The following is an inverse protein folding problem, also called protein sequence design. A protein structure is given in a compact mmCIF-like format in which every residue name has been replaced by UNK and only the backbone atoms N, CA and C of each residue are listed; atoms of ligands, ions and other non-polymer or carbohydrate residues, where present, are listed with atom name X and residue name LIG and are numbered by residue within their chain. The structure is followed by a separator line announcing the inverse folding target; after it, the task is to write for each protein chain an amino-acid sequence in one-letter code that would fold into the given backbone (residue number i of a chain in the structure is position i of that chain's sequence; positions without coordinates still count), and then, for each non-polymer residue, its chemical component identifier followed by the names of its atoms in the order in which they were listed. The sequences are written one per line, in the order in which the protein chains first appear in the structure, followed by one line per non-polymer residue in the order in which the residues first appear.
data_IF_792398189143
#
_entry.id   IF_792398189143
#
_cell.length_a   1.000
_cell.length_b   1.000
_cell.length_c   1.000
_cell.angle_alpha   90.00
_cell.angle_beta   90.00
_cell.angle_gamma   90.00
#
_symmetry.space_group_name_H-M   'P 1'
#
loop_
_entity.id
_entity.type
_entity.pdbx_description
1 polymer ?
#
# COMPACT_ATOMS: atom_id res chain seq x y z
N UNK A 1 30.13 23.99 18.49
CA UNK A 1 30.00 23.63 17.41
C UNK A 1 29.50 21.97 16.74
N UNK A 2 29.52 21.56 17.68
CA UNK A 2 28.47 19.95 17.34
C UNK A 2 27.32 19.99 17.64
N UNK A 3 26.68 21.28 18.33
CA UNK A 3 25.52 21.41 18.51
C UNK A 3 24.54 22.13 17.27
N UNK A 4 24.80 22.83 16.65
CA UNK A 4 24.57 23.25 15.31
C UNK A 4 24.11 22.04 14.45
N UNK A 5 25.31 21.31 14.79
CA UNK A 5 24.91 20.50 13.50
C UNK A 5 24.07 19.12 13.78
N UNK A 6 23.25 19.06 15.37
CA UNK A 6 22.17 18.44 16.17
C UNK A 6 21.31 19.26 15.71
N UNK A 7 20.84 19.99 15.93
CA UNK A 7 19.92 20.88 15.61
C UNK A 7 18.78 21.25 14.09
N UNK A 8 20.13 20.97 12.80
CA UNK A 8 19.55 21.11 11.65
C UNK A 8 19.27 19.74 11.33
N UNK A 9 20.01 18.82 12.39
CA UNK A 9 19.54 17.12 11.78
C UNK A 9 18.27 16.80 12.69
N UNK A 10 18.17 17.38 13.66
CA UNK A 10 16.41 17.24 14.53
C UNK A 10 15.34 18.37 13.83
N UNK A 11 16.07 19.46 12.74
CA UNK A 11 14.80 19.84 12.36
C UNK A 11 14.47 19.44 11.22
N UNK A 12 15.41 18.71 10.38
CA UNK A 12 15.20 17.67 8.95
C UNK A 12 14.23 16.43 9.49
N UNK A 13 14.49 16.02 10.61
CA UNK A 13 13.66 14.96 11.19
C UNK A 13 12.51 15.36 11.85
N UNK A 14 11.74 16.27 11.89
CA UNK A 14 10.56 16.82 12.73
C UNK A 14 9.85 16.94 11.15
N UNK A 15 10.47 17.39 10.29
CA UNK A 15 10.15 17.70 8.99
C UNK A 15 9.20 16.62 8.38
N UNK A 16 9.95 15.61 8.37
CA UNK A 16 10.09 14.35 7.70
C UNK A 16 8.93 13.47 8.33
N UNK A 17 8.75 13.70 10.22
CA UNK A 17 7.73 13.22 10.55
C UNK A 17 6.41 13.55 10.44
N UNK A 18 6.35 15.03 10.13
CA UNK A 18 5.33 15.98 10.05
C UNK A 18 4.54 15.98 8.61
N UNK A 19 5.27 15.99 7.68
CA UNK A 19 5.36 15.09 6.10
C UNK A 19 4.55 13.96 6.51
N UNK A 20 5.28 12.97 6.88
CA UNK A 20 4.44 11.43 7.10
C UNK A 20 3.53 11.21 7.45
N UNK A 21 3.27 12.06 8.60
CA UNK A 21 1.53 12.20 9.34
C UNK A 21 0.56 13.00 8.83
N UNK A 22 0.85 14.20 8.13
CA UNK A 22 0.33 14.63 7.20
C UNK A 22 -0.60 14.70 5.88
N UNK A 23 0.38 13.73 5.01
CA UNK A 23 0.18 13.28 3.63
C UNK A 23 -0.82 11.93 3.60
N UNK A 24 -0.44 11.07 4.26
CA UNK A 24 -1.20 10.58 4.59
C UNK A 24 -2.96 10.32 5.09
N UNK A 25 -3.27 11.18 6.00
CA UNK A 25 -3.99 12.04 6.94
C UNK A 25 -4.82 12.91 5.81
N UNK A 26 -3.95 13.48 4.84
CA UNK A 26 -4.65 14.33 3.60
C UNK A 26 -5.57 13.60 2.35
N UNK A 27 -4.72 12.82 2.25
CA UNK A 27 -4.86 11.51 1.95
C UNK A 27 -6.33 10.79 1.81
N UNK A 28 -6.37 10.72 3.18
CA UNK A 28 -7.61 9.73 3.68
C UNK A 28 -8.63 10.72 3.70
N UNK A 29 -8.53 11.88 4.39
CA UNK A 29 -9.29 12.82 4.00
C UNK A 29 -10.32 12.93 3.18
N UNK A 30 -9.38 12.75 1.90
CA UNK A 30 -9.99 13.17 0.67
C UNK A 30 -10.28 11.81 -0.04
N UNK A 31 -9.32 10.60 0.25
CA UNK A 31 -10.32 9.53 -0.29
C UNK A 31 -11.25 8.42 0.59
N UNK A 32 -11.62 9.14 1.92
CA UNK A 32 -12.72 7.92 2.17
C UNK A 32 -13.62 8.61 1.97
N UNK A 33 -14.62 7.38 1.26
CA UNK A 33 -15.81 8.11 0.63
C UNK A 33 -16.72 9.02 1.92
N UNK A 34 -17.71 9.16 1.60
CA UNK A 34 -18.71 9.76 2.63
C UNK A 34 -19.44 8.42 2.45
N UNK A 35 -18.86 7.31 4.26
CA UNK A 35 -19.69 6.70 4.52
C UNK A 35 -20.91 6.94 5.00
N UNK A 36 -22.05 6.70 4.39
CA UNK A 36 -23.35 7.13 4.87
C UNK A 36 -23.44 6.51 6.29
N UNK A 37 -24.31 6.97 7.42
CA UNK A 37 -24.13 6.12 8.51
C UNK A 37 -25.41 5.35 8.75
N UNK A 38 -26.42 4.93 7.41
CA UNK A 38 -27.30 4.05 7.27
C UNK A 38 -26.91 2.90 6.55
N UNK A 39 -25.55 2.51 6.03
CA UNK A 39 -25.00 0.84 5.92
C UNK A 39 -25.75 0.10 7.14
N UNK A 40 -26.53 -0.43 7.33
CA UNK A 40 -26.35 -1.34 8.42
C UNK A 40 -27.45 -2.33 7.42
N UNK A 41 -26.24 -3.31 6.86
CA UNK A 41 -26.42 -4.74 6.00
C UNK A 41 -27.05 -5.82 6.77
N UNK A 42 -28.26 -6.68 6.47
CA UNK A 42 -28.15 -7.65 7.16
C UNK A 42 -27.51 -9.04 6.52
N UNK A 43 -26.75 -9.63 7.35
CA UNK A 43 -26.28 -11.08 7.08
C UNK A 43 -26.97 -11.90 6.44
N UNK A 44 -27.24 -12.68 5.55
CA UNK A 44 -28.37 -13.73 4.78
C UNK A 44 -28.37 -14.61 5.81
N UNK A 45 -29.82 -15.13 5.79
CA UNK A 45 -29.98 -16.48 7.00
C UNK A 45 -29.92 -17.48 5.93
N UNK A 46 -28.57 -18.15 6.75
CA UNK A 46 -28.30 -19.76 6.44
C UNK A 46 -28.86 -20.44 6.50
N UNK A 47 -29.97 -21.41 5.70
CA UNK A 47 -30.33 -22.31 6.07
C UNK A 47 -29.68 -23.73 5.37
N UNK A 48 -29.69 -24.23 6.69
CA UNK A 48 -29.05 -25.80 6.01
C UNK A 48 -29.70 -26.85 6.19
N UNK A 49 -29.33 -27.58 5.26
CA UNK A 49 -30.16 -28.60 4.41
C UNK A 49 -30.09 -29.11 3.44
N UNK A 50 -30.33 -30.20 2.57
CA UNK A 50 -30.05 -31.25 2.32
C UNK A 50 -28.97 -32.17 0.97
N UNK A 51 -28.43 -33.01 1.04
CA UNK A 51 -27.55 -33.81 0.09
C UNK A 51 -28.98 -33.87 -0.92
N UNK A 52 -28.41 -33.20 -2.38
CA UNK A 52 -29.08 -33.81 -3.39
C UNK A 52 -27.92 -34.21 -4.24
N UNK A 53 -28.43 -35.88 -5.11
CA UNK A 53 -27.91 -36.52 -5.42
C UNK A 53 -27.31 -36.49 -6.63
N UNK A 54 -26.29 -37.34 -6.43
CA UNK A 54 -24.95 -37.36 -8.13
C UNK A 54 -25.21 -35.90 -9.15
N UNK A 55 -23.75 -35.44 -9.42
CA UNK A 55 -23.14 -34.86 -10.75
C UNK A 55 -24.06 -34.90 -11.87
N UNK A 56 -23.69 -34.00 -12.21
CA UNK A 56 -24.96 -33.29 -14.16
C UNK A 56 -24.38 -34.99 -14.84
N UNK A 57 -25.42 -35.38 -15.55
CA UNK A 57 -25.18 -36.61 -16.93
C UNK A 57 -23.95 -35.80 -17.64
N UNK A 58 -22.77 -36.32 -17.26
CA UNK A 58 -21.83 -36.45 -19.07
C UNK A 58 -21.94 -37.49 -19.86
N UNK A 59 -22.53 -36.89 -21.15
CA UNK A 59 -22.40 -37.77 -21.81
C UNK A 59 -20.86 -39.15 -22.05
N UNK A 60 -21.32 -39.88 -21.60
CA UNK A 60 -20.38 -41.27 -22.07
C UNK A 60 -21.05 -42.56 -21.96
N UNK A 61 -21.66 -43.13 -22.99
CA UNK A 61 -21.58 -44.45 -23.44
C UNK A 61 -20.76 -45.88 -23.01
N UNK A 62 -21.57 -46.65 -21.75
CA UNK A 62 -20.45 -47.54 -21.63
C UNK A 62 -21.45 -48.37 -20.17
N UNK A 63 -21.95 -49.91 -20.98
CA UNK A 63 -22.04 -50.84 -19.15
C UNK A 63 -21.07 -51.51 -18.14
N UNK A 64 -20.88 -51.29 -17.10
CA UNK A 64 -20.58 -51.81 -16.12
C UNK A 64 -19.56 -51.67 -14.43
N UNK A 65 -20.25 -52.36 -14.11
CA UNK A 65 -19.52 -52.84 -12.94
C UNK A 65 -18.71 -51.65 -11.60
N UNK A 66 -19.28 -51.52 -10.24
CA UNK A 66 -18.84 -52.10 -9.68
C UNK A 66 -17.97 -51.67 -9.04
N UNK A 67 -17.73 -51.29 -7.29
CA UNK A 67 -17.15 -50.91 -6.38
C UNK A 67 -16.41 -49.49 -5.90
N UNK A 68 -16.61 -49.56 -4.60
CA UNK A 68 -15.55 -48.29 -3.95
C UNK A 68 -16.88 -47.41 -2.83
N UNK A 69 -17.57 -47.49 -1.65
CA UNK A 69 -17.51 -46.72 -0.51
C UNK A 69 -16.16 -45.80 0.09
N UNK A 70 -16.41 -44.70 -1.05
CA UNK A 70 -15.67 -43.41 -0.27
C UNK A 70 -16.26 -42.11 0.29
N UNK A 71 -16.53 -42.12 1.14
CA UNK A 71 -17.03 -40.74 1.87
C UNK A 71 -16.42 -39.88 0.96
N UNK A 72 -16.95 -39.22 0.08
CA UNK A 72 -16.55 -37.39 -0.54
C UNK A 72 -16.93 -37.05 0.78
N UNK A 73 -16.39 -35.99 1.05
CA UNK A 73 -16.38 -34.70 1.80
C UNK A 73 -17.40 -34.09 1.25
N UNK A 74 -18.43 -34.22 0.64
CA UNK A 74 -19.46 -33.47 -0.18
C UNK A 74 -19.30 -31.95 0.48
N UNK A 75 -18.30 -31.13 -0.79
CA UNK A 75 -18.92 -29.59 -0.81
C UNK A 75 -20.02 -29.63 -0.13
N UNK A 76 -20.40 -28.74 0.83
CA UNK A 76 -22.16 -28.81 1.21
C UNK A 76 -22.58 -27.68 0.33
N UNK A 77 -23.34 -27.81 -0.51
CA UNK A 77 -23.99 -26.74 -0.74
C UNK A 77 -24.75 -26.08 0.13
N UNK A 78 -24.77 -24.63 0.09
CA UNK A 78 -25.14 -23.70 1.00
C UNK A 78 -26.65 -23.03 0.10
N UNK A 79 -27.66 -23.05 0.97
CA UNK A 79 -28.94 -22.66 0.61
C UNK A 79 -29.04 -21.18 1.44
N UNK A 80 -28.62 -19.96 0.66
CA UNK A 80 -28.78 -18.29 1.82
C UNK A 80 -30.29 -17.98 1.03
N UNK A 81 -30.97 -17.78 2.24
CA UNK A 81 -31.74 -16.94 1.91
C UNK A 81 -32.46 -15.61 2.39
N UNK A 82 -33.04 -14.53 1.24
CA UNK A 82 -32.68 -12.98 1.39
C UNK A 82 -34.16 -12.68 1.37
N UNK A 83 -34.67 -12.57 2.52
CA UNK A 83 -35.77 -11.99 2.72
C UNK A 83 -36.33 -10.53 2.90
N UNK A 84 -36.19 -10.22 1.46
CA UNK A 84 -36.36 -8.56 1.22
C UNK A 84 -37.41 -7.74 1.84
N UNK A 85 -38.67 -8.53 2.69
CA UNK A 85 -39.33 -8.24 3.31
C UNK A 85 -38.84 -7.74 5.01
N UNK A 86 -37.62 -8.46 5.27
CA UNK A 86 -37.03 -8.01 6.54
C UNK A 86 -36.20 -6.85 6.40
N UNK A 87 -35.84 -6.82 5.21
CA UNK A 87 -34.32 -6.18 5.09
C UNK A 87 -34.07 -5.90 3.69
N UNK A 88 -33.80 -4.73 3.49
CA UNK A 88 -33.69 -4.48 1.89
C UNK A 88 -32.44 -4.83 1.19
N UNK A 89 -31.73 -4.98 1.49
CA UNK A 89 -29.92 -5.15 1.61
C UNK A 89 -29.29 -6.68 2.27
N UNK A 90 -28.64 -7.56 1.74
CA UNK A 90 -27.89 -8.17 2.12
C UNK A 90 -26.49 -8.49 1.45
N UNK A 91 -25.24 -9.25 2.69
CA UNK A 91 -24.14 -9.66 2.27
C UNK A 91 -24.34 -11.01 2.50
N UNK A 92 -23.42 -11.54 0.81
CA UNK A 92 -23.56 -12.92 1.27
C UNK A 92 -21.26 -12.82 1.40
N UNK A 93 -21.03 -13.49 2.81
CA UNK A 93 -19.01 -13.37 2.61
C UNK A 93 -18.88 -14.47 2.19
N UNK A 94 -19.09 -15.51 2.17
CA UNK A 94 -18.75 -17.21 2.38
C UNK A 94 -19.89 -17.56 1.13
N UNK A 95 -19.88 -16.76 -0.18
CA UNK A 95 -20.59 -17.98 -1.11
C UNK A 95 -20.06 -18.75 -1.76
N UNK A 96 -20.18 -20.16 -2.54
CA UNK A 96 -19.85 -21.32 -2.75
C UNK A 96 -20.58 -21.66 -4.69
N UNK A 97 -19.57 -21.89 -5.23
CA UNK A 97 -20.46 -22.29 -6.33
C UNK A 97 -20.85 -23.73 -6.15
N UNK A 98 -22.02 -23.51 -6.49
CA UNK A 98 -23.19 -24.68 -6.84
C UNK A 98 -24.23 -24.14 -5.28
N UNK A 99 -24.05 -23.08 -4.80
CA UNK A 99 -24.86 -22.73 -3.50
C UNK A 99 -26.08 -22.25 -4.11
N UNK A 100 -27.31 -21.87 -3.72
CA UNK A 100 -28.47 -21.63 -4.03
C UNK A 100 -28.86 -20.14 -3.20
N UNK A 101 -29.56 -19.61 -3.99
CA UNK A 101 -30.05 -18.48 -3.33
C UNK A 101 -31.59 -18.31 -3.33
N UNK A 102 -32.14 -18.07 -2.05
CA UNK A 102 -33.63 -17.84 -2.28
C UNK A 102 -34.14 -16.16 -2.17
N UNK A 103 -34.84 -15.82 -3.06
CA UNK A 103 -35.50 -14.34 -3.04
C UNK A 103 -36.34 -13.90 -2.99
N UNK A 104 -36.84 -13.76 -1.79
CA UNK A 104 -38.27 -13.55 -1.05
C UNK A 104 -38.79 -12.18 -1.27
N UNK A 105 -39.58 -11.89 -1.48
CA UNK A 105 -40.01 -10.31 -1.87
C UNK A 105 -41.14 -10.37 -1.05
N UNK A 106 -42.19 -9.32 -1.30
CA UNK A 106 -43.44 -9.07 -0.73
C UNK A 106 -44.48 -10.08 -1.05
N UNK A 107 -45.27 -9.88 -1.13
CA UNK A 107 -46.62 -11.18 -1.21
C UNK A 107 -46.60 -12.99 -1.66
N UNK A 108 -45.12 -12.83 -0.59
CA UNK A 108 -44.95 -14.33 -1.08
C UNK A 108 -43.58 -14.26 -2.62
N UNK A 109 -43.92 -13.97 -3.59
CA UNK A 109 -42.88 -14.09 -4.34
C UNK A 109 -41.45 -14.71 -4.09
N UNK A 110 -41.10 -15.54 -4.78
CA UNK A 110 -39.72 -16.10 -4.37
C UNK A 110 -39.48 -16.24 -5.47
N UNK A 111 -37.71 -16.14 -5.84
CA UNK A 111 -36.78 -16.04 -7.31
C UNK A 111 -35.68 -17.19 -6.77
N UNK A 112 -35.33 -18.20 -7.33
CA UNK A 112 -34.26 -18.94 -7.02
C UNK A 112 -32.90 -18.76 -7.76
N UNK A 113 -32.37 -18.77 -7.37
CA UNK A 113 -30.71 -18.48 -8.28
C UNK A 113 -29.48 -19.50 -7.69
N UNK A 114 -28.80 -20.08 -8.88
CA UNK A 114 -27.81 -20.75 -8.44
C UNK A 114 -26.57 -20.57 -8.94
N UNK A 115 -25.68 -20.47 -7.98
CA UNK A 115 -24.12 -20.09 -8.08
C UNK A 115 -23.59 -20.84 -9.09
N UNK A 116 -23.42 -20.61 -10.65
CA UNK A 116 -22.59 -21.33 -11.83
C UNK A 116 -21.36 -21.55 -11.88
N UNK A 117 -21.04 -19.85 -11.27
CA UNK A 117 -19.66 -20.18 -11.60
C UNK A 117 -18.90 -18.85 -9.92
N UNK A 118 -17.97 -18.97 -9.36
CA UNK A 118 -17.59 -17.91 -8.91
C UNK A 118 -16.29 -18.08 -8.58
N UNK A 119 -15.60 -17.01 -8.44
CA UNK A 119 -14.19 -16.55 -8.36
C UNK A 119 -14.06 -15.52 -7.66
N UNK A 120 -13.60 -15.02 -6.49
CA UNK A 120 -13.32 -14.04 -5.44
C UNK A 120 -12.72 -12.83 -6.51
N UNK A 121 -13.46 -11.86 -6.42
CA UNK A 121 -12.74 -10.63 -6.92
C UNK A 121 -12.04 -10.46 -8.48
N UNK A 122 -13.05 -11.64 -9.10
CA UNK A 122 -13.06 -11.98 -10.91
C UNK A 122 -13.93 -11.98 -11.44
N UNK A 123 -15.25 -12.95 -11.07
CA UNK A 123 -16.10 -12.79 -11.93
C UNK A 123 -17.33 -13.62 -11.29
N UNK A 124 -18.75 -13.31 -11.31
CA UNK A 124 -20.08 -13.67 -10.46
C UNK A 124 -20.38 -14.59 -11.87
N UNK A 125 -21.40 -15.59 -11.93
CA UNK A 125 -21.99 -16.36 -12.70
C UNK A 125 -23.15 -16.65 -11.47
N UNK A 126 -24.41 -15.89 -11.89
CA UNK A 126 -25.55 -16.31 -11.48
C UNK A 126 -26.54 -17.02 -12.70
N UNK A 127 -26.97 -17.78 -12.02
CA UNK A 127 -28.37 -19.20 -13.05
C UNK A 127 -29.59 -18.90 -12.37
N UNK A 128 -30.48 -18.16 -13.22
CA UNK A 128 -31.97 -18.18 -13.29
C UNK A 128 -32.83 -18.48 -13.47
N UNK A 129 -33.67 -19.25 -14.19
CA UNK A 129 -34.87 -19.63 -15.11
C UNK A 129 -33.88 -20.54 -16.26
N UNK A 130 -32.53 -21.02 -15.74
CA UNK A 130 -31.83 -21.80 -16.80
C UNK A 130 -30.57 -20.44 -17.73
N UNK A 131 -31.06 -19.53 -17.48
CA UNK A 131 -30.51 -18.03 -18.24
C UNK A 131 -28.98 -17.67 -17.17
N UNK A 132 -27.71 -17.73 -18.21
CA UNK A 132 -26.54 -17.32 -16.89
C UNK A 132 -26.18 -15.87 -17.08
N UNK A 133 -26.12 -15.32 -16.22
CA UNK A 133 -25.77 -13.31 -15.57
C UNK A 133 -24.81 -13.35 -15.18
N UNK A 134 -23.28 -12.91 -15.98
CA UNK A 134 -22.25 -12.88 -15.30
C UNK A 134 -21.69 -11.07 -14.61
N UNK A 135 -21.46 -11.04 -13.68
CA UNK A 135 -21.31 -9.85 -13.06
C UNK A 135 -19.46 -9.75 -12.83
N UNK A 136 -18.78 -8.69 -13.35
CA UNK A 136 -17.80 -8.06 -12.67
C UNK A 136 -17.78 -7.15 -11.29
N UNK A 137 -16.41 -7.42 -10.88
CA UNK A 137 -15.97 -6.46 -9.87
C UNK A 137 -16.40 -4.86 -10.12
N UNK A 138 -15.93 -4.48 -10.83
CA UNK A 138 -16.58 -2.90 -11.32
C UNK A 138 -17.50 -2.97 -11.80
N UNK A 139 -18.68 -3.71 -11.79
CA UNK A 139 -19.91 -3.64 -12.52
C UNK A 139 -20.81 -3.94 -11.18
N UNK A 140 -22.51 -3.15 -12.07
CA UNK A 140 -23.67 -3.69 -11.42
C UNK A 140 -24.56 -4.23 -12.13
N UNK A 141 -24.93 -5.46 -11.81
CA UNK A 141 -26.01 -6.33 -12.33
C UNK A 141 -27.17 -5.95 -12.01
N UNK A 142 -28.45 -5.50 -12.65
CA UNK A 142 -29.64 -5.05 -12.23
C UNK A 142 -30.27 -6.18 -12.90
N UNK A 143 -31.60 -6.74 -12.33
CA UNK A 143 -32.47 -7.33 -12.79
C UNK A 143 -33.81 -7.14 -12.76
N UNK A 144 -34.31 -6.71 -13.96
CA UNK A 144 -36.12 -6.48 -14.05
C UNK A 144 -36.72 -8.09 -13.81
N UNK A 145 -37.40 -8.33 -12.55
CA UNK A 145 -38.12 -9.80 -12.23
C UNK A 145 -39.35 -10.08 -13.31
N UNK A 146 -39.68 -9.17 -13.10
CA UNK A 146 -41.21 -9.37 -13.97
C UNK A 146 -41.38 -8.54 -15.22
N UNK A 147 -40.22 -8.26 -15.52
CA UNK A 147 -40.49 -7.35 -17.15
C UNK A 147 -41.46 -6.39 -17.27
N UNK A 148 -41.15 -5.49 -16.32
CA UNK A 148 -42.17 -4.37 -15.98
C UNK A 148 -41.41 -3.06 -16.76
N UNK A 149 -39.84 -3.48 -16.57
CA UNK A 149 -39.14 -2.07 -17.54
C UNK A 149 -39.05 -1.62 -16.63
N UNK A 150 -38.87 -2.25 -14.92
CA UNK A 150 -38.13 -1.25 -13.88
C UNK A 150 -36.90 -2.29 -12.99
N UNK A 151 -36.27 -1.86 -12.97
CA UNK A 151 -34.93 -2.58 -11.76
C UNK A 151 -35.64 -3.07 -10.39
N UNK A 152 -35.79 -4.52 -10.23
CA UNK A 152 -36.51 -5.07 -9.04
C UNK A 152 -35.04 -5.03 -8.08
N UNK A 153 -34.06 -5.93 -8.71
CA UNK A 153 -32.67 -6.39 -7.65
C UNK A 153 -31.22 -5.71 -8.41
N UNK A 154 -30.73 -5.53 -7.84
CA UNK A 154 -28.83 -5.06 -8.04
C UNK A 154 -28.23 -6.03 -7.26
N UNK A 155 -27.56 -6.11 -7.71
CA UNK A 155 -25.94 -7.20 -7.43
C UNK A 155 -25.00 -6.87 -7.51
N UNK A 156 -24.13 -6.61 -6.58
CA UNK A 156 -22.66 -5.78 -6.89
C UNK A 156 -21.49 -6.84 -5.66
N UNK A 157 -20.40 -6.78 -6.12
CA UNK A 157 -19.38 -6.97 -5.46
C UNK A 157 -19.17 -5.77 -4.53
N UNK A 158 -18.55 -6.48 -3.37
CA UNK A 158 -18.08 -5.57 -1.59
C UNK A 158 -16.92 -6.79 -1.56
N UNK A 159 -16.16 -5.79 -0.98
CA UNK A 159 -14.64 -5.93 -0.34
C UNK A 159 -14.69 -7.21 0.14
N UNK A 160 -15.52 -7.71 1.16
CA UNK A 160 -15.77 -9.59 1.50
C UNK A 160 -16.88 -10.11 1.32
N UNK A 161 -17.45 -10.22 0.17
CA UNK A 161 -19.01 -10.57 -0.36
C UNK A 161 -19.44 -10.29 -1.73
N UNK A 162 -20.48 -10.16 -2.17
CA UNK A 162 -21.63 -10.37 -2.46
C UNK A 162 -22.49 -9.77 -1.96
N UNK A 163 -23.06 -8.21 -2.27
CA UNK A 163 -24.31 -8.13 -2.20
C UNK A 163 -25.38 -7.46 -3.16
N UNK A 164 -27.03 -7.71 -2.26
CA UNK A 164 -27.72 -8.41 -3.22
C UNK A 164 -28.98 -7.31 -2.79
N UNK A 165 -29.56 -6.21 -3.38
CA UNK A 165 -30.29 -5.23 -3.02
C UNK A 165 -31.80 -4.98 -3.36
N UNK A 166 -32.81 -5.37 -3.11
CA UNK A 166 -33.86 -4.85 -3.48
C UNK A 166 -34.12 -3.38 -3.78
N UNK A 167 -34.51 -3.01 -5.08
CA UNK A 167 -34.85 -1.74 -5.44
C UNK A 167 -36.43 -1.63 -5.42
N UNK A 168 -37.09 -2.68 -5.68
CA UNK A 168 -38.66 -2.96 -5.77
C UNK A 168 -38.96 -4.27 -4.85
N UNK A 169 -40.07 -4.07 -3.77
CA UNK A 169 -40.03 -5.26 -3.40
C UNK A 169 -41.82 -6.09 -3.95
N UNK A 170 -41.45 -5.59 -4.92
CA UNK A 170 -43.49 -5.74 -5.58
C UNK A 170 -43.29 -6.84 -6.60
N UNK A 171 -42.39 -7.19 -7.20
CA UNK A 171 -42.36 -7.80 -8.42
C UNK A 171 -43.33 -8.64 -9.23
N UNK A 172 -44.00 -8.85 -9.66
CA UNK A 172 -45.08 -10.29 -10.24
C UNK A 172 -44.31 -10.86 -10.62
N UNK A 173 -44.89 -12.55 -9.76
CA UNK A 173 -43.99 -13.51 -10.07
C UNK A 173 -44.85 -14.13 -11.38
N UNK A 174 -44.30 -13.46 -12.12
CA UNK A 174 -44.73 -14.57 -13.45
C UNK A 174 -43.47 -15.98 -14.31
N UNK A 175 -43.83 -16.46 -15.12
CA UNK A 175 -42.95 -17.30 -14.78
C UNK A 175 -41.84 -16.97 -16.67
N UNK A 176 -41.78 -15.75 -16.62
CA UNK A 176 -40.95 -15.16 -17.27
C UNK A 176 -39.52 -15.38 -17.01
N UNK A 177 -38.42 -15.01 -17.74
CA UNK A 177 -37.17 -14.67 -17.62
C UNK A 177 -37.01 -13.59 -17.55
N UNK A 178 -36.20 -13.52 -15.58
CA UNK A 178 -35.61 -11.79 -15.69
C UNK A 178 -34.90 -11.09 -17.18
N UNK A 179 -35.01 -9.86 -17.16
CA UNK A 179 -34.03 -8.95 -17.72
C UNK A 179 -33.21 -8.33 -17.23
N UNK A 180 -31.79 -8.53 -17.70
CA UNK A 180 -30.92 -7.33 -16.80
C UNK A 180 -30.28 -6.98 -17.41
N UNK A 181 -29.77 -5.60 -17.05
CA UNK A 181 -28.91 -4.83 -17.63
C UNK A 181 -27.52 -4.69 -16.67
N UNK A 182 -25.72 -4.37 -17.57
CA UNK A 182 -24.79 -4.22 -16.68
C UNK A 182 -24.86 -2.78 -16.69
N UNK A 183 -24.29 -2.17 -15.80
CA UNK A 183 -23.87 -0.65 -15.53
C UNK A 183 -22.56 -0.84 -14.95
N UNK A 184 -21.64 0.12 -15.53
CA UNK A 184 -19.77 0.30 -14.82
C UNK A 184 -20.24 0.65 -13.29
N UNK A 185 -19.54 0.74 -11.98
CA UNK A 185 -19.37 1.39 -11.27
C UNK A 185 -18.16 2.68 -12.01
N UNK A 186 -18.80 3.93 -11.88
CA UNK A 186 -17.96 4.58 -12.08
C UNK A 186 -17.28 5.01 -11.04
N UNK A 187 -16.23 4.67 -10.99
CA UNK A 187 -15.13 4.95 -10.10
C UNK A 187 -14.96 6.73 -9.68
N UNK A 188 -15.02 6.94 -8.46
CA UNK A 188 -14.57 7.96 -8.24
C UNK A 188 -13.53 8.32 -9.36
N UNK A 189 -13.89 9.55 -10.33
CA UNK A 189 -12.27 9.53 -11.26
C UNK A 189 -11.61 10.66 -9.62
N UNK A 190 -10.41 10.34 -9.41
CA UNK A 190 -9.41 10.95 -8.61
C UNK A 190 -9.36 12.61 -9.30
N UNK A 191 -10.14 13.47 -9.09
CA UNK A 191 -10.28 14.63 -9.02
C UNK A 191 -8.91 15.43 -8.56
N UNK A 192 -8.09 14.72 -9.31
CA UNK A 192 -6.47 16.14 -8.70
C UNK A 192 -6.95 17.49 -9.43
N UNK A 193 -7.12 18.41 -8.39
CA UNK A 193 -7.65 19.43 -8.55
C UNK A 193 -6.58 20.23 -9.14
N UNK A 194 -6.75 21.12 -11.05
CA UNK A 194 -6.27 21.70 -11.42
C UNK A 194 -4.56 22.29 -10.81
N UNK A 195 -3.94 22.20 -11.11
CA UNK A 195 -2.66 22.58 -10.30
C UNK A 195 -2.31 21.70 -9.38
N UNK A 196 -2.55 20.23 -8.61
CA UNK A 196 -1.66 19.78 -8.06
C UNK A 196 -0.56 19.48 -8.71
N UNK A 197 -0.22 18.96 -10.07
CA UNK A 197 0.87 18.78 -10.52
C UNK A 197 2.15 19.71 -10.38
N UNK A 198 1.54 21.10 -10.48
CA UNK A 198 2.56 22.26 -10.35
C UNK A 198 2.80 22.50 -9.03
N UNK A 199 2.04 22.46 -8.29
CA UNK A 199 2.51 22.07 -7.07
C UNK A 199 3.31 21.15 -6.60
N UNK A 200 3.26 19.68 -7.05
CA UNK A 200 3.96 18.29 -7.05
C UNK A 200 5.24 18.74 -7.25
N UNK A 201 5.42 19.43 -8.26
CA UNK A 201 6.90 19.75 -8.90
C UNK A 201 7.79 20.86 -8.55
N UNK A 202 6.50 22.12 -7.62
CA UNK A 202 7.31 22.88 -7.17
C UNK A 202 8.02 22.65 -5.93
N UNK A 203 7.54 21.44 -5.03
CA UNK A 203 8.09 20.68 -4.11
C UNK A 203 9.45 19.97 -4.66
N UNK A 204 9.30 19.40 -5.28
CA UNK A 204 10.39 18.54 -5.62
C UNK A 204 11.41 19.62 -6.09
N UNK A 205 11.47 20.46 -6.67
CA UNK A 205 12.67 22.11 -6.91
C UNK A 205 13.29 21.78 -5.63
N UNK A 206 12.19 22.52 -4.57
CA UNK A 206 12.53 23.13 -3.32
C UNK A 206 13.30 21.87 -2.89
N UNK A 207 13.01 21.09 -3.04
CA UNK A 207 13.71 19.22 -2.13
C UNK A 207 15.31 19.53 -2.65
N UNK A 208 15.33 19.88 -4.17
CA UNK A 208 16.85 19.90 -4.99
C UNK A 208 17.25 21.18 -4.31
N UNK A 209 16.95 21.89 -4.16
CA UNK A 209 17.75 23.36 -3.70
C UNK A 209 18.47 22.89 -2.72
N UNK A 210 17.46 22.29 -1.28
CA UNK A 210 17.60 22.23 -0.13
C UNK A 210 18.84 21.46 0.03
N UNK A 211 18.77 20.11 -0.75
CA UNK A 211 19.65 19.22 -0.77
C UNK A 211 21.19 20.15 -1.17
N UNK A 212 21.24 20.75 -2.63
CA UNK A 212 21.96 21.96 -2.98
C UNK A 212 22.85 22.17 -1.77
N UNK A 213 22.07 23.03 -0.98
CA UNK A 213 22.62 24.34 -0.05
C UNK A 213 23.26 23.55 0.71
N UNK A 214 22.73 22.34 1.43
CA UNK A 214 23.88 21.09 2.36
C UNK A 214 24.75 20.83 1.66
N UNK A 215 24.59 20.68 0.69
CA UNK A 215 26.47 19.99 -0.15
C UNK A 215 27.48 21.57 -0.16
N UNK A 216 26.98 22.60 -0.39
CA UNK A 216 27.70 23.69 -0.65
C UNK A 216 28.35 24.25 0.63
N UNK A 217 27.44 24.18 1.93
CA UNK A 217 27.86 24.64 3.20
C UNK A 217 28.67 23.34 3.94
N UNK A 218 28.60 22.25 3.17
CA UNK A 218 29.30 20.71 3.91
C UNK A 218 30.45 21.07 2.86
N UNK A 219 31.15 21.92 2.12
CA UNK A 219 32.39 21.89 1.30
C UNK A 219 33.16 23.11 1.54
N UNK A 220 32.50 24.04 1.64
CA UNK A 220 32.80 24.96 2.44
C UNK A 220 33.56 25.05 3.99
N UNK A 221 32.68 24.07 5.03
CA UNK A 221 33.46 23.70 6.26
C UNK A 221 34.39 22.76 5.87
N UNK A 222 34.94 22.19 5.09
CA UNK A 222 35.61 21.02 4.13
C UNK A 222 36.68 22.17 4.54
N UNK A 223 36.60 22.98 3.35
CA UNK A 223 37.61 23.83 3.13
C UNK A 223 38.36 24.86 4.09
N UNK A 224 37.57 25.18 5.31
CA UNK A 224 37.91 26.18 6.52
C UNK A 224 38.44 25.19 6.88
N UNK A 225 38.11 23.54 7.68
CA UNK A 225 39.18 22.83 8.12
C UNK A 225 40.35 22.98 7.87
N UNK A 226 40.61 22.22 6.47
CA UNK A 226 41.68 22.14 5.60
C UNK A 226 43.36 23.41 5.99
N UNK A 227 42.27 24.49 5.78
CA UNK A 227 43.32 26.16 5.98
C UNK A 227 43.87 26.07 7.09
N UNK A 228 42.73 25.77 8.42
CA UNK A 228 43.06 25.79 10.26
C UNK A 228 44.14 24.80 10.01
N UNK A 229 43.98 23.37 9.96
CA UNK A 229 45.12 22.64 10.07
C UNK A 229 46.22 22.72 9.26
N UNK A 230 46.17 23.45 7.96
CA UNK A 230 47.55 23.98 7.96
C UNK A 230 48.10 24.93 8.35
N UNK A 231 47.88 25.80 8.57
CA UNK A 231 47.99 27.34 9.35
C UNK A 231 48.73 26.40 10.86
N UNK A 232 48.08 25.92 11.44
CA UNK A 232 48.30 24.84 12.78
C UNK A 232 49.75 24.08 12.80
N UNK A 233 49.46 23.19 11.58
CA UNK A 233 51.22 23.08 11.20
C UNK A 233 52.33 23.67 10.70
N UNK A 234 52.04 25.02 10.26
CA UNK A 234 52.83 25.69 9.76
C UNK A 234 53.27 26.46 11.51
N UNK A 235 52.51 26.51 11.90
CA UNK A 235 52.97 27.62 13.25
C UNK A 235 53.26 26.63 14.58
N UNK A 236 53.49 25.53 14.35
CA UNK A 236 54.17 24.50 14.76
C UNK A 236 55.52 24.35 14.84
N UNK A 237 55.89 24.42 13.66
CA UNK A 237 57.11 24.24 12.46
C UNK A 237 58.10 25.50 13.31
N UNK A 238 57.45 26.74 13.19
CA UNK A 238 58.24 27.84 13.09
C UNK A 238 58.62 28.28 14.39
N UNK A 239 57.61 27.53 16.03
CA UNK A 239 57.50 27.37 16.92
C UNK A 239 59.04 26.42 17.39
N UNK A 240 59.07 25.38 16.78
CA UNK A 240 60.03 24.58 16.95
C UNK A 240 61.27 25.49 16.32
N UNK A 241 61.60 25.86 15.18
CA UNK A 241 62.71 26.21 14.70
C UNK A 241 63.27 27.71 15.64
N UNK A 242 62.33 28.21 16.35
CA UNK A 242 62.78 28.92 17.62
C UNK A 242 63.26 28.85 18.50
N UNK A 243 62.95 27.70 19.24
CA UNK A 243 63.78 27.09 20.52
C UNK A 243 64.91 26.17 20.01
N UNK A 244 65.92 26.92 20.71
CA UNK A 244 67.30 26.29 19.86
C UNK A 244 67.72 24.75 19.89
N UNK A 245 67.77 23.87 19.04
CA UNK A 245 67.38 22.53 18.53
C UNK A 245 67.91 21.75 19.63
N UNK A 246 67.18 21.63 20.87
CA UNK A 246 67.77 20.60 22.03
C UNK A 246 67.15 19.82 21.87
N UNK A 247 67.83 18.70 22.26
CA UNK A 247 67.20 17.13 22.20
C UNK A 247 65.66 16.62 22.69
N UNK A 248 65.57 18.02 24.13
CA UNK A 248 64.45 17.86 24.59
C UNK A 248 63.54 18.59 23.25
N UNK A 249 63.27 19.52 22.97
CA UNK A 249 62.56 20.49 22.04
C UNK A 249 62.48 19.50 20.29
N UNK A 250 63.74 18.56 20.14
CA UNK A 250 63.21 17.69 19.51
C UNK A 250 62.16 16.25 19.54
N UNK A 251 62.50 15.86 20.90
CA UNK A 251 61.62 14.56 21.18
C UNK A 251 59.92 15.99 21.75
N UNK A 252 59.66 16.72 22.17
CA UNK A 252 58.36 17.33 21.96
C UNK A 252 57.78 17.11 20.89
N UNK A 253 58.62 17.99 20.12
CA UNK A 253 57.65 18.58 18.89
C UNK A 253 57.13 16.71 17.84
N UNK A 254 58.02 15.76 17.75
CA UNK A 254 57.86 14.66 17.52
C UNK A 254 56.86 14.51 17.67
N UNK A 255 56.43 14.22 19.19
CA UNK A 255 55.69 14.10 19.73
C UNK A 255 53.86 14.36 19.38
N UNK A 256 53.80 15.72 19.64
CA UNK A 256 53.25 16.56 18.56
C UNK A 256 52.50 16.03 17.53
N UNK A 257 53.55 15.94 16.60
CA UNK A 257 53.41 15.31 15.17
C UNK A 257 52.72 13.85 15.04
N UNK A 258 53.37 12.68 15.82
CA UNK A 258 52.77 12.17 15.98
C UNK A 258 51.41 11.86 16.86
N UNK A 259 50.76 12.75 17.65
CA UNK A 259 49.95 13.15 17.74
C UNK A 259 48.44 13.84 16.47
N UNK A 260 49.29 14.81 15.70
CA UNK A 260 48.78 15.06 14.72
C UNK A 260 48.72 13.97 13.79
N UNK A 261 49.55 12.81 13.68
CA UNK A 261 49.14 11.68 12.52
C UNK A 261 48.03 10.98 13.06
N UNK A 262 48.27 10.74 14.48
CA UNK A 262 47.07 10.10 14.87
C UNK A 262 45.51 10.43 15.04
N UNK A 263 45.44 11.72 14.95
CA UNK A 263 44.03 12.70 14.93
C UNK A 263 44.10 12.74 13.71
N UNK A 264 44.48 12.79 12.65
CA UNK A 264 44.68 12.79 11.19
C UNK A 264 43.58 11.51 10.47
N UNK A 265 44.31 10.01 11.26
CA UNK A 265 44.26 8.54 10.51
C UNK A 265 42.88 8.60 11.49
N UNK A 266 42.37 9.05 12.58
CA UNK A 266 41.14 9.16 13.18
C UNK A 266 39.91 9.73 12.33
N UNK A 267 40.30 10.88 11.76
CA UNK A 267 39.67 12.00 11.19
C UNK A 267 39.15 10.88 9.60
N UNK A 268 40.14 10.23 9.02
CA UNK A 268 40.10 9.54 8.02
C UNK A 268 39.27 8.55 8.59
N UNK A 269 39.11 7.60 9.14
CA UNK A 269 38.65 6.34 9.60
C UNK A 269 37.30 6.65 10.06
N UNK A 270 36.81 8.13 10.80
CA UNK A 270 35.60 8.29 10.63
C UNK A 270 34.53 8.97 9.31
N UNK A 271 35.51 9.12 8.16
CA UNK A 271 35.06 9.56 7.06
C UNK A 271 35.08 11.26 6.83
N UNK A 272 35.46 11.74 7.54
CA UNK A 272 35.67 13.63 8.06
C UNK A 272 36.55 14.15 7.26
N UNK A 273 37.36 13.40 6.51
CA UNK A 273 38.29 14.02 5.40
C UNK A 273 38.19 12.83 4.51
N UNK A 274 38.61 13.59 2.73
CA UNK A 274 39.08 12.72 1.71
C UNK A 274 40.34 11.35 2.24
N UNK A 275 39.95 10.46 1.08
CA UNK A 275 41.65 9.73 1.35
C UNK A 275 42.58 10.71 0.31
N UNK A 276 42.07 12.01 -0.35
CA UNK A 276 43.23 12.95 -0.95
C UNK A 276 43.63 13.81 0.24
N UNK A 277 42.94 14.01 1.19
CA UNK A 277 43.33 15.26 1.83
C UNK A 277 43.74 14.44 3.35
N UNK A 278 43.61 13.14 3.53
CA UNK A 278 44.64 12.21 4.51
C UNK A 278 45.93 12.21 3.77
N UNK A 279 46.20 11.97 2.82
CA UNK A 279 47.59 11.73 2.36
C UNK A 279 48.43 12.81 2.14
N UNK A 280 47.63 14.47 1.68
CA UNK A 280 48.34 15.67 1.77
C UNK A 280 48.67 15.63 2.62
N UNK A 281 47.96 15.41 4.04
CA UNK A 281 47.94 15.84 5.31
C UNK A 281 49.45 14.93 6.09
N UNK A 282 49.34 13.21 5.26
CA UNK A 282 50.31 12.52 6.19
C UNK A 282 51.79 13.22 5.53
N UNK A 283 51.83 13.59 4.27
CA UNK A 283 53.12 13.98 3.41
C UNK A 283 53.84 15.23 3.85
N UNK A 284 52.85 16.02 4.24
CA UNK A 284 52.94 17.06 5.28
C UNK A 284 54.01 16.87 6.53
N UNK A 285 52.74 15.96 7.55
CA UNK A 285 53.60 15.56 8.36
C UNK A 285 55.20 14.84 8.75
N UNK A 286 54.61 13.97 7.80
CA UNK A 286 56.32 13.05 7.11
C UNK A 286 57.45 14.16 7.13
N UNK A 287 57.05 14.84 6.11
CA UNK A 287 57.81 15.77 5.79
C UNK A 287 58.66 16.84 6.92
N UNK A 288 57.75 16.94 7.62
CA UNK A 288 58.30 17.89 9.04
C UNK A 288 58.54 17.23 9.66
N UNK A 289 58.58 15.68 10.35
CA UNK A 289 59.39 14.60 10.76
C UNK A 289 60.87 14.73 10.32
N UNK A 290 61.19 14.53 9.21
CA UNK A 290 62.50 14.44 8.41
C UNK A 290 63.52 15.70 8.51
N UNK A 291 62.85 16.86 8.42
CA UNK A 291 63.52 18.44 8.77
C UNK A 291 63.72 18.56 10.36
N UNK A 292 63.43 17.31 11.35
CA UNK A 292 63.37 17.83 12.58
C UNK A 292 64.97 16.74 13.13
#
# INVERSE_FOLDING_TARGET
MKQIGREVMTALCLALIAISIVMPSVLYFKYSPAISPEDSYATATVGLNVVAPSSPPGDDDGPGGGSGGGGSGGASYVTHILNFTKSKEYLIEDLGVGDKIIAIFEFGVEFDFSVYFYKINEKLVLEISGQKFGLLPDELLFFDLDENGFDDMVVSFEDNGIRFKALDLTPVGDESVPLTRTEKIKQPMIFFPSGFEVGFWFILVLLGLAILLVFIFHQIKLRRIEKTQSKRLKSMYVGYKKKKKTREAKKDMTKKLNRQKRLLKTAYDSKYISLESYHKGLKRINNMMKKI
#
